data_IF_449193208868
#
_entry.id   IF_449193208868
#
_cell.length_a   1.000
_cell.length_b   1.000
_cell.length_c   1.000
_cell.angle_alpha   90.00
_cell.angle_beta   90.00
_cell.angle_gamma   90.00
#
_symmetry.space_group_name_H-M   'P 1'
#
loop_
_entity.id
_entity.type
_entity.pdbx_description
1 polymer ?
#
# COMPACT_ATOMS: atom_id res chain seq x y z
N UNK A 1 21.53 -6.88 12.79
CA UNK A 1 21.24 -5.41 13.51
C UNK A 1 22.32 -4.75 12.21
N UNK A 2 21.73 -4.06 11.02
CA UNK A 2 22.24 -2.85 10.51
C UNK A 2 20.16 -1.98 10.13
N UNK A 3 21.08 -1.15 11.23
CA UNK A 3 20.13 0.59 10.94
C UNK A 3 20.35 1.23 9.64
N UNK A 4 19.51 1.93 9.10
CA UNK A 4 19.33 3.03 7.60
C UNK A 4 20.26 1.98 7.02
N UNK A 5 20.78 0.56 6.47
CA UNK A 5 21.66 0.00 5.37
C UNK A 5 20.04 -1.20 5.18
N UNK A 6 19.65 -1.11 3.71
CA UNK A 6 19.15 -2.42 3.25
C UNK A 6 20.24 -3.22 2.34
N UNK A 7 19.77 -4.51 2.79
CA UNK A 7 20.65 -6.10 2.88
C UNK A 7 20.06 -6.95 1.57
N UNK A 8 20.60 -6.66 0.21
CA UNK A 8 19.97 -7.22 -1.18
C UNK A 8 20.55 -9.19 -0.94
N UNK A 9 21.70 -8.80 -0.66
CA UNK A 9 22.30 -10.27 -0.56
C UNK A 9 23.62 -10.31 0.63
N UNK A 10 24.10 -11.07 1.21
CA UNK A 10 25.04 -11.38 1.92
C UNK A 10 26.58 -10.53 1.58
N UNK A 11 27.03 -10.37 0.03
CA UNK A 11 27.48 -9.58 -0.16
C UNK A 11 27.23 -7.83 -0.85
N UNK A 12 25.63 -7.76 -0.54
CA UNK A 12 25.32 -6.67 -1.48
C UNK A 12 24.79 -5.55 -0.04
N UNK A 13 24.97 -4.89 0.51
CA UNK A 13 24.70 -3.61 1.81
C UNK A 13 24.87 -2.48 0.98
N UNK A 14 23.18 -1.70 0.28
CA UNK A 14 23.35 -0.58 0.15
C UNK A 14 23.03 0.64 1.57
N UNK A 15 23.50 1.72 1.56
CA UNK A 15 23.22 2.97 2.20
C UNK A 15 21.85 3.98 1.54
N UNK A 16 21.78 4.93 1.75
CA UNK A 16 20.80 5.70 1.45
C UNK A 16 21.35 6.02 0.22
N UNK A 17 21.99 6.70 0.34
CA UNK A 17 23.51 7.22 -0.71
C UNK A 17 23.95 6.59 -1.56
N UNK A 18 24.85 5.41 -1.39
CA UNK A 18 24.34 4.36 -2.36
C UNK A 18 23.23 4.03 -3.19
N UNK A 19 22.09 4.19 -2.91
CA UNK A 19 20.93 4.15 -3.46
C UNK A 19 20.40 5.14 -4.06
N UNK A 20 20.84 6.02 -3.86
CA UNK A 20 20.41 7.72 -4.56
C UNK A 20 21.06 7.92 -6.48
N UNK A 21 22.39 6.51 -6.47
CA UNK A 21 22.42 6.42 -7.80
C UNK A 21 21.25 6.32 -8.97
N UNK A 22 20.47 5.63 -8.48
CA UNK A 22 19.23 5.21 -9.15
C UNK A 22 18.26 6.23 -9.23
N UNK A 23 18.06 7.11 -10.36
CA UNK A 23 16.91 8.30 -10.39
C UNK A 23 15.75 7.98 -9.95
N UNK A 24 14.93 8.45 -8.64
CA UNK A 24 13.67 7.80 -8.10
C UNK A 24 13.85 6.62 -7.24
N UNK A 25 14.76 5.93 -7.13
CA UNK A 25 15.05 4.96 -6.20
C UNK A 25 14.81 5.35 -4.78
N UNK A 26 15.02 6.49 -4.79
CA UNK A 26 15.59 7.27 -3.10
C UNK A 26 13.90 7.23 -2.64
N UNK A 27 12.91 7.67 -2.57
CA UNK A 27 11.46 7.56 -2.38
C UNK A 27 11.49 6.04 -2.17
N UNK A 28 11.70 4.54 -2.91
CA UNK A 28 11.47 3.38 -2.89
C UNK A 28 12.70 2.77 -1.50
N UNK A 29 13.65 3.61 -1.42
CA UNK A 29 14.58 3.67 -0.37
C UNK A 29 13.96 3.85 0.98
N UNK A 30 13.45 5.00 0.97
CA UNK A 30 13.55 5.65 2.55
C UNK A 30 11.85 4.69 2.95
N UNK A 31 10.89 4.63 2.17
CA UNK A 31 9.67 3.18 2.51
C UNK A 31 10.38 1.83 2.59
N UNK A 32 11.29 1.76 2.20
CA UNK A 32 11.89 0.02 2.57
C UNK A 32 12.75 0.25 4.20
N UNK A 33 13.37 1.20 4.20
CA UNK A 33 14.00 1.69 5.78
C UNK A 33 12.80 2.02 6.52
N UNK A 34 11.93 2.09 6.42
CA UNK A 34 10.49 2.58 7.03
C UNK A 34 9.70 0.84 7.67
N UNK A 35 9.84 0.67 6.20
CA UNK A 35 9.06 -0.76 6.84
C UNK A 35 10.31 -1.82 7.86
N UNK A 36 10.85 -1.95 6.79
CA UNK A 36 12.31 -2.86 7.81
C UNK A 36 12.43 -2.45 9.47
N UNK A 37 12.20 -0.94 9.26
CA UNK A 37 12.27 -0.27 10.72
C UNK A 37 11.25 -0.84 11.59
N UNK A 38 9.86 -0.50 11.01
CA UNK A 38 8.80 -1.34 11.47
C UNK A 38 8.84 -2.55 12.41
N UNK A 39 9.56 -3.80 11.21
CA UNK A 39 9.61 -4.73 11.26
C UNK A 39 10.74 -4.99 12.52
N UNK A 40 11.53 -4.72 12.75
CA UNK A 40 12.43 -4.33 13.92
C UNK A 40 12.22 -3.65 15.02
N UNK A 41 11.45 -2.76 15.27
CA UNK A 41 10.47 -2.13 16.28
C UNK A 41 9.09 -3.52 16.76
N UNK A 42 8.90 -4.17 15.58
CA UNK A 42 7.75 -5.05 16.32
C UNK A 42 8.34 -6.13 16.78
N UNK A 43 9.90 -6.44 17.27
CA UNK A 43 10.70 -7.92 16.97
C UNK A 43 10.00 -8.75 16.91
N UNK A 44 9.57 -8.82 15.28
CA UNK A 44 8.95 -9.61 14.65
C UNK A 44 10.04 -11.27 14.64
N UNK A 45 9.15 -12.22 14.99
CA UNK A 45 9.29 -13.48 15.84
C UNK A 45 9.50 -14.26 13.94
N UNK A 46 9.89 -14.96 14.20
CA UNK A 46 10.02 -16.52 13.01
C UNK A 46 8.94 -16.71 12.52
N UNK A 47 8.11 -17.25 13.11
CA UNK A 47 6.92 -18.37 13.53
C UNK A 47 5.48 -17.12 12.04
N UNK A 48 5.59 -15.46 13.20
CA UNK A 48 5.23 -14.20 12.79
C UNK A 48 5.60 -14.18 11.13
N UNK A 49 6.42 -14.01 10.61
CA UNK A 49 7.39 -13.61 9.58
C UNK A 49 6.72 -14.44 8.40
N UNK A 50 7.23 -16.05 9.35
CA UNK A 50 6.55 -16.88 7.74
C UNK A 50 4.87 -16.85 7.75
N UNK A 51 4.15 -16.74 8.80
CA UNK A 51 2.54 -16.55 8.26
C UNK A 51 2.32 -15.38 7.49
N UNK A 52 3.42 -13.77 8.02
CA UNK A 52 2.86 -12.75 6.96
C UNK A 52 4.09 -13.21 5.69
N UNK A 53 4.69 -13.94 5.58
CA UNK A 53 4.83 -14.56 3.79
C UNK A 53 3.63 -15.30 2.95
N UNK A 54 3.57 -16.05 4.03
CA UNK A 54 2.38 -16.78 3.44
C UNK A 54 0.89 -16.01 3.20
N UNK A 55 0.26 -14.54 3.88
CA UNK A 55 -0.23 -14.26 3.88
C UNK A 55 -0.46 -13.32 2.66
N UNK A 56 0.98 -12.73 2.35
CA UNK A 56 1.18 -11.86 1.16
C UNK A 56 1.10 -12.63 0.01
N UNK A 57 1.30 -13.74 -0.15
CA UNK A 57 1.00 -14.65 -1.28
C UNK A 57 -0.67 -15.01 -1.35
N UNK A 58 -1.14 -15.93 -0.36
CA UNK A 58 -2.38 -16.10 -0.80
C UNK A 58 -3.66 -14.75 -0.99
N UNK A 59 -2.95 -13.32 -0.43
CA UNK A 59 -4.00 -12.25 -0.65
C UNK A 59 -3.80 -12.14 -1.97
N UNK A 60 -2.77 -11.65 -2.69
CA UNK A 60 -2.22 -11.72 -3.87
C UNK A 60 -3.14 -12.19 -4.80
N UNK A 61 -3.15 -13.23 -4.68
CA UNK A 61 -4.28 -13.99 -5.99
C UNK A 61 -5.50 -13.81 -5.55
N UNK A 62 -6.05 -12.95 -4.89
CA UNK A 62 -7.56 -13.06 -4.51
C UNK A 62 -8.43 -11.77 -5.34
N UNK A 63 -7.36 -10.81 -5.70
CA UNK A 63 -7.07 -9.88 -6.70
C UNK A 63 -7.39 -10.25 -8.10
N UNK A 64 -6.75 -11.62 -8.59
CA UNK A 64 -6.50 -11.69 -9.67
C UNK A 64 -7.39 -13.07 -10.70
N UNK A 65 -8.74 -13.20 -9.57
CA UNK A 65 -9.77 -14.16 -10.05
C UNK A 65 -10.93 -13.37 -10.09
N UNK A 66 -11.09 -12.48 -11.52
CA UNK A 66 -12.54 -11.86 -11.89
C UNK A 66 -12.67 -12.96 -13.18
N UNK A 67 -12.60 -14.11 -13.08
CA UNK A 67 -13.42 -15.36 -13.87
C UNK A 67 -14.88 -15.83 -13.33
N UNK A 68 -15.64 -15.62 -13.65
CA UNK A 68 -16.97 -16.32 -13.30
C UNK A 68 -17.39 -18.19 -13.59
N UNK A 69 -16.34 -18.54 -13.47
CA UNK A 69 -16.09 -19.99 -13.33
C UNK A 69 -16.90 -20.88 -11.91
N UNK A 70 -17.79 -21.94 -12.70
CA UNK A 70 -17.94 -22.76 -11.51
C UNK A 70 -16.67 -23.30 -10.13
N UNK A 71 -15.74 -23.44 -11.14
CA UNK A 71 -14.07 -24.14 -10.54
C UNK A 71 -13.73 -23.19 -9.74
N UNK A 72 -13.47 -21.63 -9.88
CA UNK A 72 -13.16 -20.67 -9.91
C UNK A 72 -13.61 -20.11 -8.30
N UNK A 73 -14.79 -20.65 -8.21
CA UNK A 73 -15.20 -20.47 -7.22
C UNK A 73 -14.91 -21.36 -6.15
N UNK A 74 -14.99 -22.68 -6.45
CA UNK A 74 -14.34 -23.48 -5.27
C UNK A 74 -12.97 -23.11 -5.31
N UNK A 75 -12.14 -22.88 -6.61
CA UNK A 75 -10.43 -22.46 -5.64
C UNK A 75 -10.19 -21.38 -4.69
N UNK A 76 -11.93 -20.17 -4.99
CA UNK A 76 -11.37 -19.11 -4.06
C UNK A 76 -12.27 -19.49 -2.81
N UNK A 77 -13.20 -20.28 -2.10
CA UNK A 77 -13.85 -21.21 -0.94
C UNK A 77 -12.31 -21.41 -0.62
N UNK A 78 -11.51 -22.31 -0.97
CA UNK A 78 -9.97 -23.21 -0.75
C UNK A 78 -9.32 -22.42 -0.18
N UNK A 79 -8.83 -21.23 -0.60
CA UNK A 79 -8.04 -20.49 -0.66
C UNK A 79 -8.53 -19.34 0.31
N UNK A 80 -9.73 -18.87 0.87
CA UNK A 80 -10.28 -18.30 1.59
C UNK A 80 -10.16 -19.23 2.92
N UNK A 81 -10.23 -20.78 2.82
CA UNK A 81 -10.07 -21.47 4.24
C UNK A 81 -8.39 -21.40 4.53
N UNK A 82 -7.48 -21.63 3.21
CA UNK A 82 -6.32 -21.20 3.65
C UNK A 82 -6.14 -20.00 4.51
N UNK A 83 -5.86 -19.09 3.90
CA UNK A 83 -5.82 -17.92 4.63
C UNK A 83 -6.71 -17.52 6.20
N UNK A 84 -8.21 -17.77 6.05
CA UNK A 84 -8.45 -18.46 7.49
C UNK A 84 -7.25 -19.00 8.60
N UNK A 85 -6.68 -20.36 7.81
CA UNK A 85 -5.70 -21.13 8.33
C UNK A 85 -4.84 -20.65 8.92
N UNK A 86 -4.10 -19.59 8.38
CA UNK A 86 -2.75 -18.79 8.23
C UNK A 86 -3.29 -17.92 9.20
N UNK A 87 -3.98 -17.03 9.40
CA UNK A 87 -4.86 -16.41 10.22
C UNK A 87 -4.77 -17.07 12.11
N UNK A 88 -5.23 -17.74 12.18
CA UNK A 88 -5.11 -18.88 13.09
C UNK A 88 -3.83 -19.20 13.96
N UNK A 89 -3.04 -19.78 12.90
CA UNK A 89 -1.85 -19.87 12.94
C UNK A 89 -0.88 -19.09 13.49
N UNK A 90 -1.29 -17.75 12.64
CA UNK A 90 -0.72 -16.11 13.26
C UNK A 90 -0.63 -15.72 14.79
N UNK A 91 -2.55 -16.14 15.05
CA UNK A 91 -2.87 -15.53 15.99
C UNK A 91 -1.90 -16.79 17.42
N UNK A 92 -2.37 -17.88 16.77
CA UNK A 92 -1.34 -18.90 17.75
C UNK A 92 0.32 -18.74 18.47
N UNK A 93 0.82 -18.14 16.93
CA UNK A 93 2.19 -18.07 17.54
C UNK A 93 1.94 -16.52 18.02
N UNK A 94 1.23 -15.63 18.00
CA UNK A 94 1.48 -14.28 19.01
C UNK A 94 1.17 -14.98 20.57
N UNK A 95 -0.03 -15.78 20.42
CA UNK A 95 -0.55 -16.58 22.22
C UNK A 95 0.71 -16.96 22.76
N UNK A 96 1.49 -18.11 22.19
CA UNK A 96 2.76 -18.23 22.42
C UNK A 96 3.51 -17.08 23.03
N UNK A 97 3.63 -16.22 23.13
CA UNK A 97 4.25 -15.07 23.58
C UNK A 97 4.06 -14.54 24.34
N UNK A 98 3.06 -15.11 25.37
CA UNK A 98 2.66 -14.96 26.64
C UNK A 98 2.19 -13.49 26.95
N UNK A 99 1.53 -12.97 25.74
CA UNK A 99 0.67 -11.46 25.98
C UNK A 99 -0.75 -11.94 26.19
N UNK A 100 -0.94 -11.09 27.03
CA UNK A 100 -2.83 -11.05 27.73
C UNK A 100 -3.54 -10.38 25.98
N UNK A 101 -4.94 -10.94 26.31
CA UNK A 101 -5.81 -11.17 25.09
C UNK A 101 -5.40 -9.72 24.65
N UNK A 102 -5.65 -8.72 25.29
CA UNK A 102 -5.62 -7.03 24.55
C UNK A 102 -4.66 -7.08 23.70
N UNK A 103 -3.42 -7.16 24.18
CA UNK A 103 -2.16 -6.94 23.70
C UNK A 103 -1.81 -8.22 22.27
N UNK A 104 -2.62 -9.27 22.34
CA UNK A 104 -2.60 -10.44 21.04
C UNK A 104 -3.24 -9.27 19.50
N UNK A 105 -4.43 -9.02 20.25
CA UNK A 105 -5.42 -8.28 19.36
C UNK A 105 -4.59 -7.11 18.24
N UNK A 106 -3.83 -6.06 19.39
CA UNK A 106 -3.36 -4.88 18.98
C UNK A 106 -1.68 -5.48 17.93
N UNK A 107 -1.11 -6.60 18.82
CA UNK A 107 0.16 -7.18 17.75
C UNK A 107 -0.48 -7.62 16.36
N UNK A 108 -1.53 -8.40 15.83
CA UNK A 108 -2.32 -9.07 15.33
C UNK A 108 -2.46 -7.67 14.10
N UNK A 109 -2.90 -6.31 14.56
CA UNK A 109 -3.39 -4.97 13.73
C UNK A 109 -2.10 -4.47 13.59
N UNK A 110 -1.00 -4.51 14.17
CA UNK A 110 -0.01 -4.09 13.25
C UNK A 110 0.58 -5.23 12.86
N UNK A 111 0.57 -6.26 12.95
CA UNK A 111 1.07 -7.03 11.68
C UNK A 111 0.40 -7.23 10.89
N UNK A 112 -0.78 -7.10 10.34
CA UNK A 112 -1.73 -6.95 9.67
C UNK A 112 -1.34 -5.54 8.78
N UNK A 113 -1.52 -4.21 9.36
CA UNK A 113 -1.07 -3.46 8.72
C UNK A 113 0.63 -3.10 8.25
N UNK A 114 1.40 -3.94 8.69
CA UNK A 114 2.38 -4.07 7.67
C UNK A 114 2.10 -4.81 6.30
N UNK A 115 1.22 -5.37 6.29
CA UNK A 115 0.93 -6.07 4.62
C UNK A 115 0.33 -4.88 3.85
N UNK A 116 0.02 -3.43 4.38
CA UNK A 116 -0.82 -2.77 3.47
C UNK A 116 0.66 -1.75 3.43
N UNK A 117 1.67 -1.56 3.95
CA UNK A 117 2.61 -0.76 3.80
C UNK A 117 3.79 -1.83 2.74
N UNK A 118 4.01 -3.10 3.04
CA UNK A 118 4.43 -3.85 1.88
C UNK A 118 3.96 -3.87 0.34
N UNK A 119 2.20 -3.77 0.58
CA UNK A 119 1.43 -3.77 -0.76
C UNK A 119 1.97 -2.26 -1.30
N UNK A 120 1.48 -0.87 -0.60
CA UNK A 120 2.31 0.12 -1.23
C UNK A 120 3.98 0.05 -1.67
N UNK A 121 4.64 -0.51 -0.73
CA UNK A 121 6.43 0.02 -1.30
C UNK A 121 6.31 -0.89 -2.48
N UNK A 122 5.73 -2.45 -2.71
CA UNK A 122 5.55 -2.97 -3.97
C UNK A 122 4.73 -2.61 -4.50
N UNK A 123 3.97 -1.87 -5.08
CA UNK A 123 3.40 -0.56 -6.40
C UNK A 123 4.36 -0.15 -6.44
N UNK A 124 5.07 0.58 -5.69
CA UNK A 124 6.03 1.97 -5.97
C UNK A 124 7.28 1.18 -6.65
N UNK A 125 7.47 0.00 -6.50
CA UNK A 125 8.94 -0.35 -6.57
C UNK A 125 8.60 -1.19 -8.41
N UNK A 126 6.69 -1.74 -8.48
CA UNK A 126 7.19 -2.09 -9.66
C UNK A 126 6.52 -0.98 -10.92
N UNK A 127 6.00 0.20 -10.03
CA UNK A 127 5.86 1.04 -11.09
C UNK A 127 7.22 1.94 -11.56
N UNK A 128 8.32 1.81 -10.60
CA UNK A 128 9.74 2.43 -11.14
C UNK A 128 10.20 1.59 -11.88
N UNK A 129 10.28 0.09 -11.74
CA UNK A 129 10.58 -1.13 -12.50
C UNK A 129 10.08 -1.59 -13.89
N UNK A 130 9.22 -0.42 -13.94
CA UNK A 130 8.28 -0.74 -15.48
C UNK A 130 8.96 0.74 -16.16
N UNK A 131 9.27 1.88 -15.58
CA UNK A 131 9.68 2.72 -16.31
C UNK A 131 11.13 2.60 -16.63
N UNK A 132 12.12 2.54 -15.63
CA UNK A 132 13.25 1.85 -15.94
C UNK A 132 13.09 0.89 -16.97
N UNK A 133 11.88 0.01 -17.32
CA UNK A 133 12.53 -1.17 -18.48
C UNK A 133 11.51 0.11 -19.55
N UNK A 134 10.75 1.03 -19.79
CA UNK A 134 10.50 1.68 -20.81
C UNK A 134 11.63 2.42 -21.22
N UNK A 135 13.12 2.78 -20.39
CA UNK A 135 14.01 3.44 -20.98
C UNK A 135 15.09 2.75 -21.16
N UNK A 136 14.83 1.60 -21.40
CA UNK A 136 16.28 0.63 -21.73
C UNK A 136 17.20 0.35 -20.55
N UNK A 137 17.10 1.26 -19.50
CA UNK A 137 17.83 0.88 -18.37
C UNK A 137 18.29 0.60 -17.70
N UNK A 138 17.63 -0.88 -17.73
CA UNK A 138 17.75 -2.29 -17.05
C UNK A 138 18.01 -3.52 -17.79
N UNK A 139 18.56 -4.39 -17.81
CA UNK A 139 18.22 -5.75 -18.59
C UNK A 139 17.64 -6.68 -17.75
N UNK A 140 16.20 -6.90 -18.04
CA UNK A 140 15.26 -7.95 -17.18
C UNK A 140 15.57 -9.07 -17.70
N UNK A 141 15.72 -9.94 -16.92
CA UNK A 141 15.40 -11.39 -17.76
C UNK A 141 14.07 -12.38 -17.87
N UNK A 142 14.06 -13.07 -18.43
CA UNK A 142 12.79 -13.09 -19.07
C UNK A 142 11.44 -13.55 -18.23
N UNK A 143 12.00 -14.38 -17.15
CA UNK A 143 11.15 -14.56 -16.33
C UNK A 143 10.50 -13.35 -15.28
N UNK A 144 11.57 -12.22 -15.29
CA UNK A 144 10.92 -11.15 -14.23
C UNK A 144 10.28 -10.19 -15.44
N UNK A 145 10.34 -10.11 -16.69
CA UNK A 145 9.59 -9.57 -17.37
C UNK A 145 8.04 -10.26 -17.75
N UNK A 146 8.10 -11.54 -17.46
CA UNK A 146 6.69 -11.58 -17.51
C UNK A 146 5.85 -11.49 -16.15
N UNK A 147 6.66 -11.54 -15.23
CA UNK A 147 5.95 -11.14 -13.81
C UNK A 147 5.56 -9.99 -13.85
N UNK A 148 6.48 -9.10 -14.36
CA UNK A 148 5.99 -7.70 -14.50
C UNK A 148 5.25 -7.25 -15.84
N UNK A 149 5.13 -7.80 -16.81
CA UNK A 149 3.98 -7.89 -17.29
C UNK A 149 2.70 -8.12 -17.02
N UNK A 150 2.60 -9.61 -16.17
CA UNK A 150 1.44 -9.87 -15.38
C UNK A 150 0.75 -8.77 -14.62
N UNK A 151 1.33 -8.14 -14.06
CA UNK A 151 0.93 -7.05 -12.86
C UNK A 151 0.33 -5.80 -13.51
N UNK A 152 1.48 -5.60 -14.71
CA UNK A 152 0.46 -4.10 -15.51
C UNK A 152 -0.92 -5.07 -16.29
N UNK A 153 -1.04 -6.07 -16.50
CA UNK A 153 -2.09 -6.47 -17.84
C UNK A 153 -3.62 -6.37 -16.47
N UNK A 154 -3.00 -6.77 -15.22
CA UNK A 154 -4.00 -6.86 -13.99
C UNK A 154 -4.41 -5.58 -13.04
N UNK A 155 -3.11 -4.69 -13.44
CA UNK A 155 -3.31 -3.54 -12.48
C UNK A 155 -4.54 -2.56 -13.21
N UNK A 156 -5.00 -2.44 -14.86
CA UNK A 156 -5.67 -2.14 -15.83
C UNK A 156 -6.87 -2.35 -15.49
N UNK A 157 -7.19 -3.77 -14.77
CA UNK A 157 -8.20 -4.56 -14.84
C UNK A 157 -9.35 -4.11 -13.40
N UNK A 158 -8.45 -3.07 -12.70
CA UNK A 158 -8.78 -2.77 -11.37
C UNK A 158 -9.36 -1.35 -11.77
N UNK A 159 -10.70 -1.01 -11.45
CA UNK A 159 -10.93 0.60 -11.45
C UNK A 159 -10.45 1.36 -11.06
N UNK A 160 -9.53 2.52 -12.04
CA UNK A 160 -8.87 3.66 -11.42
C UNK A 160 -9.70 4.62 -10.71
N UNK A 161 -9.44 4.56 -9.66
CA UNK A 161 -9.91 5.80 -8.67
C UNK A 161 -9.42 6.99 -9.02
N UNK A 162 -10.04 7.89 -9.86
CA UNK A 162 -9.83 9.35 -10.96
C UNK A 162 -9.31 10.35 -9.67
N UNK A 163 -7.72 10.48 -9.56
CA UNK A 163 -7.19 11.15 -8.35
C UNK A 163 -8.26 12.38 -8.62
N UNK A 164 -8.47 13.24 -8.09
CA UNK A 164 -9.27 14.68 -7.87
C UNK A 164 -8.33 15.68 -8.45
N UNK A 165 -8.73 15.99 -10.09
CA UNK A 165 -8.55 16.40 -10.57
C UNK A 165 -8.89 18.28 -9.60
N UNK A 166 -7.68 18.94 -9.29
CA UNK A 166 -8.22 20.45 -8.54
C UNK A 166 -8.37 20.91 -10.22
N UNK A 167 -9.82 21.35 -10.20
CA UNK A 167 -10.32 22.27 -11.47
C UNK A 167 -10.17 23.70 -11.01
N UNK A 168 -9.14 23.92 -11.87
CA UNK A 168 -8.24 25.34 -11.63
C UNK A 168 -9.37 26.17 -12.54
N UNK A 169 -10.43 27.06 -11.69
CA UNK A 169 -10.90 27.96 -12.22
C UNK A 169 -10.37 29.71 -12.11
N UNK A 170 -9.83 29.98 -13.23
CA UNK A 170 -9.89 31.47 -13.00
C UNK A 170 -10.67 32.45 -14.29
N UNK A 171 -10.25 33.67 -13.89
CA UNK A 171 -11.95 34.31 -14.87
C UNK A 171 -11.58 35.10 -16.17
N UNK A 172 -13.10 35.49 -16.43
CA UNK A 172 -13.41 36.57 -17.97
C UNK A 172 -14.47 37.36 -17.97
N UNK A 173 -14.45 38.28 -17.26
CA UNK A 173 -15.07 39.15 -18.18
C UNK A 173 -16.41 40.09 -17.12
N UNK A 174 -16.40 40.93 -16.03
CA UNK A 174 -17.42 42.08 -16.42
C UNK A 174 -18.09 42.74 -17.58
N UNK A 175 -19.57 43.60 -17.01
CA UNK A 175 -18.85 44.63 -16.46
C UNK A 175 -19.73 45.03 -15.18
N UNK A 176 -19.38 45.78 -14.22
CA UNK A 176 -20.12 47.24 -13.75
C UNK A 176 -21.90 46.96 -13.74
N UNK A 177 -22.50 46.94 -12.45
CA UNK A 177 -23.36 48.05 -12.18
C UNK A 177 -23.21 48.58 -10.53
N UNK A 178 -23.26 49.93 -10.17
CA UNK A 178 -22.70 50.05 -9.09
C UNK A 178 -24.46 50.48 -8.72
N UNK A 179 -24.59 49.80 -7.07
CA UNK A 179 -25.41 50.99 -6.04
C UNK A 179 -25.31 50.51 -4.91
N UNK A 180 -25.29 51.80 -4.03
CA UNK A 180 -24.60 51.95 -2.15
C UNK A 180 -25.55 51.17 -1.22
N UNK A 181 -25.26 50.94 0.21
CA UNK A 181 -25.67 50.44 1.10
C UNK A 181 -26.74 51.72 1.86
N UNK A 182 -27.77 51.57 2.48
CA UNK A 182 -28.27 52.45 3.45
C UNK A 182 -29.47 51.88 4.16
N UNK A 183 -29.49 51.83 5.48
CA UNK A 183 -29.93 51.64 6.80
C UNK A 183 -31.18 52.50 7.12
N UNK A 184 -32.35 51.64 7.55
CA UNK A 184 -33.57 52.11 8.37
C UNK A 184 -34.71 50.87 8.51
N UNK A 185 -34.88 50.94 9.55
CA UNK A 185 -35.48 51.56 10.89
C UNK A 185 -36.70 51.31 11.36
N UNK A 186 -36.97 51.21 12.53
CA UNK A 186 -38.31 50.35 13.29
C UNK A 186 -39.06 49.71 12.13
N UNK A 187 -40.16 48.84 13.15
CA UNK A 187 -40.68 49.24 14.49
C UNK A 187 -41.72 48.16 14.84
N UNK A 188 -41.26 48.18 16.70
CA UNK A 188 -42.32 46.53 17.35
C UNK A 188 -43.91 46.79 16.75
N UNK A 189 -44.73 45.74 17.31
CA UNK A 189 -45.39 45.75 17.70
C UNK A 189 -46.07 44.20 18.29
N UNK A 190 -46.53 43.81 19.94
CA UNK A 190 -46.85 43.09 20.31
C UNK A 190 -48.44 42.74 20.25
N UNK A 191 -48.90 41.91 21.27
CA UNK A 191 -50.09 41.20 21.58
C UNK A 191 -50.87 40.39 21.13
N UNK A 192 -51.26 39.00 21.13
CA UNK A 192 -51.34 38.49 22.54
C UNK A 192 -51.65 37.06 22.53
#
# INVERSE_FOLDING_TARGET
DHPGKLIFSPDLSLSREEGSCVQGFVEIFDMLIAATSRVRELKLKREEYVCLKAMILLNSNMCLSSSEGSDELQSRSKLLRLLDSVTDALVWAIAKSGLTFRQQYTRLAHLLMLLSHIRHVSNKGMDHLHCMKMKNMVPLYDLLLEMLDAHIMHSSRLPRRPSQQESSDQPAGGPSNTWTPSSSGGEARYSD
#
